data_IF_269319415092
#
_entry.id   IF_269319415092
#
_cell.length_a   1.000
_cell.length_b   1.000
_cell.length_c   1.000
_cell.angle_alpha   90.00
_cell.angle_beta   90.00
_cell.angle_gamma   90.00
#
_symmetry.space_group_name_H-M   'P 1'
#
loop_
_entity.id
_entity.type
_entity.pdbx_description
1 polymer ?
#
# COMPACT_ATOMS: atom_id res chain seq x y z
N UNK A 1 -11.61 -1.46 -4.51
CA UNK A 1 -11.76 -1.78 -5.69
C UNK A 1 -12.88 -0.70 -6.69
N UNK A 2 -12.20 0.47 -6.98
CA UNK A 2 -13.38 1.50 -7.19
C UNK A 2 -13.59 1.00 -8.84
N UNK A 3 -15.18 0.63 -8.56
CA UNK A 3 -16.06 0.48 -9.59
C UNK A 3 -16.11 1.68 -10.45
N UNK A 4 -15.58 2.38 -11.40
CA UNK A 4 -16.16 3.27 -11.80
C UNK A 4 -17.35 3.45 -12.56
N UNK A 5 -17.85 4.35 -12.20
CA UNK A 5 -19.32 4.56 -12.15
C UNK A 5 -19.96 4.67 -13.00
N UNK A 6 -19.14 5.03 -14.06
CA UNK A 6 -19.94 4.75 -15.55
C UNK A 6 -20.27 2.95 -16.18
N UNK A 7 -19.87 2.45 -15.42
CA UNK A 7 -20.21 0.88 -15.64
C UNK A 7 -21.37 0.68 -15.52
N UNK A 8 -22.10 0.80 -14.41
CA UNK A 8 -23.55 0.49 -13.64
C UNK A 8 -24.14 0.89 -14.48
N UNK A 9 -23.72 2.20 -15.50
CA UNK A 9 -24.72 3.02 -16.47
C UNK A 9 -25.24 2.09 -17.43
N UNK A 10 -24.58 1.48 -18.08
CA UNK A 10 -24.81 0.89 -19.30
C UNK A 10 -25.61 -0.77 -19.41
N UNK A 11 -25.12 -0.93 -17.95
CA UNK A 11 -25.40 -2.29 -17.53
C UNK A 11 -26.71 -2.52 -16.93
N UNK A 12 -27.31 -1.25 -15.99
CA UNK A 12 -28.41 -0.81 -15.80
C UNK A 12 -29.27 -0.25 -16.69
N UNK A 13 -28.84 0.16 -18.00
CA UNK A 13 -29.82 0.63 -18.91
C UNK A 13 -30.23 -0.76 -19.55
N UNK A 14 -29.35 -1.71 -20.00
CA UNK A 14 -29.93 -2.80 -20.63
C UNK A 14 -30.57 -4.14 -19.61
N UNK A 15 -30.34 -3.90 -18.55
CA UNK A 15 -31.36 -4.70 -17.73
C UNK A 15 -32.73 -4.18 -17.40
N UNK A 16 -33.10 -2.41 -17.04
CA UNK A 16 -34.17 -1.70 -17.38
C UNK A 16 -34.69 -2.15 -19.01
N UNK A 17 -33.96 -2.46 -19.92
CA UNK A 17 -35.03 -2.92 -21.20
C UNK A 17 -35.21 -3.97 -20.88
N UNK A 18 -34.78 -4.89 -20.66
CA UNK A 18 -35.14 -6.64 -21.06
C UNK A 18 -36.09 -6.66 -19.31
N UNK A 19 -36.30 -5.82 -18.58
CA UNK A 19 -37.45 -5.90 -17.71
C UNK A 19 -38.46 -4.86 -17.99
N UNK A 20 -38.57 -4.12 -19.12
CA UNK A 20 -39.96 -3.57 -19.68
C UNK A 20 -40.98 -4.11 -19.78
N UNK A 21 -42.08 -3.56 -19.19
CA UNK A 21 -43.34 -4.10 -19.55
C UNK A 21 -44.08 -3.94 -20.92
N UNK A 22 -43.74 -3.51 -21.87
CA UNK A 22 -44.12 -3.58 -23.10
C UNK A 22 -43.30 -4.66 -23.83
N UNK A 23 -44.29 -5.53 -24.83
CA UNK A 23 -43.44 -6.74 -25.19
C UNK A 23 -42.87 -5.87 -26.42
N UNK A 24 -43.06 -5.42 -27.24
CA UNK A 24 -42.52 -4.87 -28.56
C UNK A 24 -41.16 -4.12 -28.41
N UNK A 25 -40.75 -3.47 -27.00
CA UNK A 25 -39.44 -3.11 -26.60
C UNK A 25 -38.36 -3.59 -26.04
N UNK A 26 -38.47 -5.51 -26.20
CA UNK A 26 -37.99 -6.06 -25.38
C UNK A 26 -36.94 -6.69 -26.37
N UNK A 27 -35.71 -6.54 -25.48
CA UNK A 27 -34.38 -6.77 -26.99
C UNK A 27 -34.40 -8.36 -26.91
N UNK A 28 -34.59 -8.79 -28.28
CA UNK A 28 -34.35 -10.47 -28.14
C UNK A 28 -32.57 -11.13 -28.06
N UNK A 29 -32.58 -11.98 -27.55
CA UNK A 29 -31.72 -12.37 -26.76
C UNK A 29 -30.21 -12.59 -28.07
N UNK A 30 -30.56 -12.58 -28.77
CA UNK A 30 -29.14 -12.19 -29.72
C UNK A 30 -28.96 -10.80 -29.90
N UNK A 31 -29.57 -9.92 -29.51
CA UNK A 31 -29.24 -8.51 -29.24
C UNK A 31 -29.06 -8.19 -28.23
N UNK A 32 -29.44 -8.90 -27.27
CA UNK A 32 -28.98 -8.94 -25.56
C UNK A 32 -27.21 -9.27 -25.72
N UNK A 33 -27.05 -9.92 -26.59
CA UNK A 33 -25.28 -10.99 -26.71
C UNK A 33 -24.44 -9.93 -27.10
N UNK A 34 -25.17 -9.45 -28.50
CA UNK A 34 -24.05 -8.32 -29.23
C UNK A 34 -23.67 -6.97 -28.24
N UNK A 35 -25.42 -6.83 -27.15
CA UNK A 35 -24.93 -5.45 -26.35
C UNK A 35 -24.17 -5.81 -25.20
N UNK A 36 -23.97 -7.13 -24.81
CA UNK A 36 -23.25 -7.58 -23.70
C UNK A 36 -21.53 -8.22 -24.23
N UNK A 37 -21.43 -8.14 -25.69
CA UNK A 37 -20.26 -8.36 -26.37
C UNK A 37 -19.78 -6.57 -26.38
N UNK A 38 -20.74 -5.85 -26.93
CA UNK A 38 -20.10 -4.79 -27.11
C UNK A 38 -19.14 -3.85 -25.39
N UNK A 39 -20.25 -3.62 -24.46
CA UNK A 39 -20.10 -3.94 -23.40
C UNK A 39 -18.64 -4.22 -22.76
N UNK A 40 -18.53 -5.64 -23.09
CA UNK A 40 -17.31 -6.26 -22.28
C UNK A 40 -16.14 -6.01 -23.42
N UNK A 41 -16.06 -5.71 -24.23
CA UNK A 41 -14.88 -4.92 -25.37
C UNK A 41 -14.66 -3.05 -24.66
N UNK A 42 -15.85 -2.72 -24.06
CA UNK A 42 -15.68 -1.59 -23.41
C UNK A 42 -15.07 -1.54 -22.20
N UNK A 43 -15.71 -2.43 -21.34
CA UNK A 43 -14.68 -2.61 -19.98
C UNK A 43 -13.83 -3.66 -19.81
N UNK A 44 -13.54 -4.54 -21.10
CA UNK A 44 -12.21 -5.30 -20.70
C UNK A 44 -11.20 -5.05 -21.99
N UNK A 45 -11.15 -3.97 -22.99
CA UNK A 45 -10.44 -3.34 -23.83
C UNK A 45 -9.54 -2.77 -22.88
N UNK A 46 -8.53 -3.61 -22.38
CA UNK A 46 -7.63 -3.20 -21.68
C UNK A 46 -6.52 -2.31 -21.86
N UNK A 47 -6.63 -1.12 -21.15
CA UNK A 47 -6.10 0.31 -21.83
C UNK A 47 -4.73 -0.02 -22.30
N UNK A 48 -4.59 -0.36 -23.49
CA UNK A 48 -3.28 -1.08 -24.36
C UNK A 48 -2.62 -0.05 -23.88
N UNK A 49 -1.14 0.17 -23.25
CA UNK A 49 -0.59 1.58 -22.60
C UNK A 49 0.61 1.26 -23.79
N UNK A 50 0.98 2.09 -24.62
CA UNK A 50 1.76 2.68 -25.80
C UNK A 50 2.78 3.15 -25.85
N UNK A 51 3.78 2.39 -25.76
CA UNK A 51 4.99 3.46 -25.61
C UNK A 51 5.65 4.89 -26.96
N UNK A 52 5.51 5.75 -26.31
CA UNK A 52 5.64 7.33 -27.34
C UNK A 52 6.48 7.11 -28.51
N UNK A 53 7.72 6.64 -27.94
CA UNK A 53 8.63 6.53 -29.00
C UNK A 53 8.91 5.57 -29.71
N UNK A 54 8.18 4.14 -29.73
CA UNK A 54 7.87 3.33 -31.05
C UNK A 54 7.14 2.61 -30.91
N UNK A 55 5.67 3.30 -30.29
CA UNK A 55 4.04 3.08 -30.58
C UNK A 55 3.63 1.76 -30.28
N UNK A 56 4.51 0.94 -30.07
CA UNK A 56 4.71 -0.68 -29.56
C UNK A 56 3.29 -0.10 -28.35
N UNK A 57 2.28 -1.19 -28.54
CA UNK A 57 1.53 -1.44 -27.23
C UNK A 57 1.77 -2.53 -26.37
N UNK A 58 0.98 -2.20 -25.14
CA UNK A 58 1.34 -3.60 -24.43
C UNK A 58 0.19 -3.88 -23.85
N UNK A 59 -0.07 -5.19 -23.11
CA UNK A 59 -1.08 -5.63 -22.65
C UNK A 59 -1.18 -4.91 -20.83
N UNK A 60 -0.04 -4.56 -20.41
CA UNK A 60 0.00 -3.81 -19.01
C UNK A 60 1.05 -2.77 -19.04
N UNK A 61 0.98 -2.38 -17.84
CA UNK A 61 2.05 -0.97 -17.48
C UNK A 61 3.40 -1.83 -17.18
N UNK A 62 3.54 -3.06 -16.74
CA UNK A 62 4.43 -3.48 -16.16
C UNK A 62 5.59 -4.08 -17.40
N UNK A 63 5.10 -4.77 -18.04
CA UNK A 63 5.25 -4.91 -19.92
C UNK A 63 6.01 -3.82 -20.63
N UNK A 64 5.56 -2.77 -20.32
CA UNK A 64 6.47 -1.26 -21.27
C UNK A 64 7.11 -1.22 -20.25
N UNK A 65 6.88 -0.98 -19.15
CA UNK A 65 8.13 -0.74 -18.33
C UNK A 65 9.24 -1.58 -18.45
N UNK A 66 9.02 -2.87 -18.71
CA UNK A 66 10.33 -3.71 -19.07
C UNK A 66 10.89 -3.44 -20.28
N UNK A 67 9.60 -3.19 -21.45
CA UNK A 67 10.39 -2.46 -22.70
C UNK A 67 11.03 -1.18 -22.46
N UNK A 68 10.47 -0.35 -21.78
CA UNK A 68 11.37 0.81 -21.78
C UNK A 68 12.93 0.58 -21.14
N UNK A 69 12.92 -0.45 -20.29
CA UNK A 69 14.09 -0.52 -19.65
C UNK A 69 15.13 -1.41 -20.83
N UNK A 70 14.53 -2.57 -21.50
CA UNK A 70 15.04 -2.96 -22.35
C UNK A 70 15.96 -2.56 -23.88
N UNK A 71 14.96 -1.29 -24.13
CA UNK A 71 14.96 -0.63 -25.11
C UNK A 71 15.92 1.00 -25.31
N UNK A 72 16.34 1.30 -23.78
CA UNK A 72 16.67 2.27 -23.50
C UNK A 72 15.59 3.74 -23.51
N UNK A 73 14.43 3.49 -23.87
CA UNK A 73 13.19 4.53 -24.20
C UNK A 73 12.68 5.21 -23.32
N UNK A 74 13.12 4.66 -22.21
CA UNK A 74 13.03 5.48 -20.48
C UNK A 74 14.30 6.82 -20.62
N UNK A 75 13.85 7.85 -21.00
CA UNK A 75 14.59 9.29 -20.73
C UNK A 75 14.42 9.07 -19.58
N UNK A 76 16.20 8.96 -18.96
CA UNK A 76 16.44 9.14 -17.62
C UNK A 76 16.08 10.42 -17.00
N UNK A 77 14.57 10.05 -16.89
CA UNK A 77 14.18 11.63 -15.66
C UNK A 77 15.52 11.33 -14.52
N UNK A 78 16.52 12.41 -14.64
CA UNK A 78 17.56 12.00 -13.66
C UNK A 78 17.03 12.53 -12.46
N UNK A 79 17.03 11.61 -11.22
CA UNK A 79 16.53 11.99 -10.11
C UNK A 79 18.06 13.00 -9.76
N UNK A 80 18.65 13.98 -10.15
CA UNK A 80 19.02 14.52 -9.66
C UNK A 80 19.16 14.39 -7.81
N UNK A 81 19.63 13.74 -7.32
CA UNK A 81 19.88 13.17 -5.96
C UNK A 81 21.64 14.46 -6.05
N UNK A 82 21.37 15.47 -6.43
CA UNK A 82 22.21 16.51 -6.27
C UNK A 82 22.07 17.28 -5.10
N UNK A 83 23.24 17.84 -3.71
CA UNK A 83 22.79 18.17 -2.84
C UNK A 83 22.65 19.35 -3.29
N UNK A 84 21.81 20.14 -2.56
CA UNK A 84 21.49 21.80 -2.97
C UNK A 84 21.82 22.20 -1.78
N UNK A 85 22.88 22.50 -1.27
CA UNK A 85 23.61 23.47 -0.23
C UNK A 85 23.18 24.99 -0.94
N UNK A 86 22.30 25.88 -0.56
CA UNK A 86 22.27 26.97 -0.44
C UNK A 86 22.29 27.91 0.72
N UNK A 87 23.08 28.66 0.77
CA UNK A 87 23.52 29.48 1.40
C UNK A 87 22.58 30.73 1.32
N UNK A 88 21.94 31.46 2.20
CA UNK A 88 21.59 32.74 2.27
C UNK A 88 21.90 33.55 0.95
N UNK A 89 20.17 34.92 1.07
CA UNK A 89 20.37 35.83 0.88
C UNK A 89 20.10 35.89 -0.82
N UNK A 90 18.47 36.78 -1.21
CA UNK A 90 18.01 37.85 -1.47
C UNK A 90 16.78 38.14 -2.01
N UNK A 91 16.54 38.90 -1.09
CA UNK A 91 14.95 40.13 -0.82
C UNK A 91 14.01 39.63 -2.01
N UNK A 92 12.57 39.30 -2.34
CA UNK A 92 12.04 39.76 -3.61
C UNK A 92 10.63 39.39 -3.27
N UNK A 93 9.46 39.99 -3.08
CA UNK A 93 8.01 40.06 -3.48
C UNK A 93 6.95 38.82 -2.75
N UNK A 94 6.43 39.34 -2.11
CA UNK A 94 4.81 38.73 -1.37
C UNK A 94 4.26 37.70 -2.89
N UNK A 95 3.99 36.51 -2.44
CA UNK A 95 2.93 36.06 -3.09
C UNK A 95 2.83 34.88 -2.15
N UNK A 96 1.65 35.21 -0.89
CA UNK A 96 1.38 34.28 0.08
C UNK A 96 0.40 33.07 -0.01
N UNK A 97 1.05 31.89 -0.37
CA UNK A 97 -0.22 30.77 -0.40
C UNK A 97 0.74 30.25 0.57
N UNK A 98 -0.12 30.13 1.94
CA UNK A 98 0.10 29.43 3.28
C UNK A 98 -0.66 28.17 3.32
N UNK A 99 -0.01 26.96 2.67
CA UNK A 99 -0.40 25.96 3.03
C UNK A 99 -0.18 25.54 4.75
N UNK A 100 -0.87 25.98 5.58
CA UNK A 100 -0.86 25.50 6.76
C UNK A 100 -0.95 24.13 7.38
N UNK A 101 0.05 23.85 7.58
CA UNK A 101 0.02 22.03 8.40
C UNK A 101 1.13 21.17 8.09
N UNK A 102 2.22 21.56 8.09
CA UNK A 102 3.44 20.78 8.55
C UNK A 102 2.70 20.03 9.60
N UNK A 103 2.42 18.71 9.36
CA UNK A 103 1.97 17.92 10.25
C UNK A 103 3.51 17.23 10.85
N UNK A 104 3.90 17.94 12.36
CA UNK A 104 5.12 17.16 13.16
C UNK A 104 4.72 15.77 13.03
N UNK A 105 5.96 15.08 12.12
CA UNK A 105 6.44 13.63 11.82
C UNK A 105 6.64 13.32 13.57
N UNK A 106 6.06 11.89 13.88
CA UNK A 106 6.13 11.58 15.32
C UNK A 106 7.64 11.50 15.43
N UNK A 107 8.20 12.10 16.73
CA UNK A 107 10.05 12.47 16.67
C UNK A 107 10.36 11.12 16.76
N UNK A 108 11.34 11.08 15.41
CA UNK A 108 12.44 9.67 15.00
C UNK A 108 12.45 9.49 16.64
N UNK A 109 12.57 8.48 17.38
CA UNK A 109 12.82 8.29 18.52
C UNK A 109 14.02 6.96 18.07
N UNK A 110 15.14 7.58 17.84
CA UNK A 110 16.38 7.50 18.12
C UNK A 110 16.83 6.29 19.27
N UNK A 111 16.69 5.15 19.07
CA UNK A 111 16.72 4.38 19.87
C UNK A 111 18.63 4.38 20.17
N UNK A 112 18.90 4.76 21.13
CA UNK A 112 20.27 4.67 22.00
C UNK A 112 21.06 3.40 21.52
N UNK A 113 22.32 3.01 20.93
CA UNK A 113 22.61 1.64 20.06
C UNK A 113 23.03 1.06 22.02
N UNK A 114 23.89 2.40 22.60
CA UNK A 114 23.58 1.05 24.28
C UNK A 114 22.80 0.65 24.66
N UNK A 115 21.75 0.74 24.46
CA UNK A 115 20.45 -0.56 24.91
C UNK A 115 20.41 -1.47 24.53
N UNK A 116 20.73 -1.69 22.96
CA UNK A 116 20.77 -2.96 22.42
C UNK A 116 20.80 -4.51 22.85
N UNK A 117 21.43 -3.94 23.96
CA UNK A 117 22.10 -5.55 24.14
C UNK A 117 21.41 -6.46 25.41
N UNK A 118 19.95 -5.67 25.87
CA UNK A 118 19.36 -6.74 26.83
C UNK A 118 19.02 -8.16 26.52
N UNK A 119 19.74 -8.60 27.00
CA UNK A 119 19.77 -10.10 27.07
C UNK A 119 18.72 -11.25 26.50
N UNK A 120 17.28 -10.37 26.09
CA UNK A 120 16.66 -11.40 25.71
C UNK A 120 15.76 -10.76 25.27
N UNK A 121 15.53 -10.79 23.44
CA UNK A 121 15.14 -10.52 22.68
C UNK A 121 13.97 -11.68 22.30
N UNK A 122 12.53 -11.92 22.14
CA UNK A 122 11.50 -12.17 21.88
C UNK A 122 11.81 -13.33 20.70
N UNK A 123 11.42 -14.95 20.54
CA UNK A 123 11.84 -15.65 19.56
C UNK A 123 11.24 -14.64 18.26
N UNK A 124 11.30 -15.48 16.92
CA UNK A 124 10.67 -14.58 15.89
C UNK A 124 9.60 -15.31 15.72
N UNK A 125 7.91 -14.99 15.71
CA UNK A 125 6.75 -15.45 15.94
C UNK A 125 6.59 -15.92 14.41
N UNK A 126 6.80 -15.97 13.52
CA UNK A 126 6.61 -16.38 12.20
C UNK A 126 7.61 -17.93 12.01
N UNK A 127 8.97 -18.09 12.73
CA UNK A 127 10.02 -19.19 12.16
C UNK A 127 10.30 -19.82 13.41
N UNK A 128 9.82 -19.15 14.84
CA UNK A 128 10.31 -19.36 16.52
C UNK A 128 11.66 -19.61 16.16
N UNK A 129 12.55 -18.67 15.98
CA UNK A 129 13.79 -18.75 16.05
C UNK A 129 14.05 -18.03 17.09
N UNK A 130 14.86 -18.41 18.17
CA UNK A 130 15.70 -17.57 19.12
C UNK A 130 16.72 -16.67 18.46
N UNK A 131 16.88 -15.80 19.31
CA UNK A 131 18.16 -14.58 18.79
C UNK A 131 18.82 -14.73 20.38
N UNK A 132 20.19 -14.30 20.32
CA UNK A 132 21.02 -13.61 21.84
C UNK A 132 20.96 -12.55 21.66
N UNK A 133 20.73 -11.76 20.56
CA UNK A 133 21.06 -10.40 20.41
C UNK A 133 19.78 -9.65 19.48
N UNK A 134 19.31 -8.13 20.11
CA UNK A 134 17.94 -7.72 19.31
C UNK A 134 18.72 -7.09 18.05
N UNK A 135 20.00 -7.41 17.83
CA UNK A 135 20.91 -7.24 16.32
C UNK A 135 20.43 -8.06 15.93
N UNK A 136 20.74 -9.50 15.83
CA UNK A 136 20.56 -10.69 15.14
C UNK A 136 19.32 -10.84 14.80
N UNK A 137 18.07 -10.57 15.71
CA UNK A 137 16.65 -10.29 15.36
C UNK A 137 16.16 -9.44 14.32
N UNK A 138 16.75 -8.30 14.49
CA UNK A 138 16.55 -6.87 13.67
C UNK A 138 16.98 -7.53 12.55
N UNK A 139 18.50 -8.19 12.07
CA UNK A 139 19.16 -8.74 11.13
C UNK A 139 18.02 -9.93 10.69
N UNK A 140 17.59 -10.66 11.22
CA UNK A 140 16.60 -11.56 10.86
C UNK A 140 15.25 -11.11 9.80
N UNK A 141 15.20 -9.63 10.44
CA UNK A 141 13.43 -9.69 10.05
C UNK A 141 13.64 -8.65 8.75
N UNK A 142 15.03 -8.05 8.74
CA UNK A 142 15.74 -7.05 7.70
C UNK A 142 15.83 -8.12 6.16
N UNK A 143 16.31 -9.18 6.56
CA UNK A 143 17.49 -10.34 5.92
C UNK A 143 16.71 -11.34 4.96
N UNK A 144 14.99 -11.07 4.60
CA UNK A 144 14.51 -11.50 3.74
C UNK A 144 13.78 -12.66 3.46
N UNK A 145 12.63 -12.75 4.67
CA UNK A 145 11.47 -13.72 4.16
C UNK A 145 10.60 -12.80 5.23
N UNK A 146 10.28 -12.97 6.20
CA UNK A 146 9.72 -12.05 7.28
C UNK A 146 9.12 -10.76 7.02
N UNK A 147 9.86 -9.91 6.81
CA UNK A 147 9.18 -8.65 6.25
C UNK A 147 7.88 -8.58 5.67
N UNK A 148 8.07 -8.90 4.31
CA UNK A 148 6.75 -9.03 3.21
C UNK A 148 5.13 -9.27 3.39
N UNK A 149 4.58 -10.33 4.60
CA UNK A 149 4.10 -11.02 4.66
C UNK A 149 3.02 -10.60 5.75
N UNK A 150 2.75 -8.88 5.02
CA UNK A 150 1.62 -8.75 6.48
C UNK A 150 0.42 -9.21 6.53
N UNK A 151 0.15 -10.08 5.52
CA UNK A 151 -0.86 -11.10 5.86
C UNK A 151 -0.80 -12.52 5.80
N UNK A 152 0.61 -12.85 6.32
CA UNK A 152 0.96 -14.02 6.87
C UNK A 152 0.40 -13.97 8.30
N UNK A 153 1.35 -12.72 8.75
CA UNK A 153 0.83 -12.05 10.23
C UNK A 153 -0.79 -12.07 10.64
N UNK A 154 -1.50 -11.50 10.16
CA UNK A 154 -2.90 -11.10 9.27
C UNK A 154 -3.72 -12.47 9.83
N UNK A 155 -3.13 -13.35 9.00
CA UNK A 155 -3.69 -14.78 9.22
C UNK A 155 -3.31 -15.97 10.16
N UNK A 156 -2.39 -15.57 10.20
CA UNK A 156 -1.93 -16.03 11.64
C UNK A 156 -2.86 -15.78 12.84
N UNK A 157 -2.56 -14.32 13.27
CA UNK A 157 -3.32 -13.70 14.35
C UNK A 157 -5.27 -14.07 13.98
N UNK A 158 -5.47 -14.53 13.14
CA UNK A 158 -6.47 -15.17 12.73
C UNK A 158 -6.82 -16.58 13.25
N UNK A 159 -5.75 -17.44 13.12
CA UNK A 159 -6.03 -18.76 12.82
C UNK A 159 -5.20 -19.39 14.28
N UNK A 160 -4.31 -18.82 15.23
CA UNK A 160 -3.52 -18.33 16.30
C UNK A 160 -5.70 -17.86 17.06
N UNK A 161 -6.16 -18.13 17.74
CA UNK A 161 -7.24 -18.13 18.83
C UNK A 161 -6.08 -18.39 19.99
N UNK A 162 -4.80 -17.30 19.95
CA UNK A 162 -3.95 -17.61 21.19
C UNK A 162 -5.14 -16.32 22.15
N UNK A 163 -5.45 -17.06 23.02
CA UNK A 163 -5.77 -15.69 23.79
C UNK A 163 -4.23 -15.64 24.69
N UNK A 164 -3.85 -14.62 23.84
CA UNK A 164 -2.45 -13.86 24.27
C UNK A 164 -3.39 -12.89 25.72
N UNK A 165 -3.52 -13.95 26.91
CA UNK A 165 -3.42 -13.23 27.88
C UNK A 165 -3.32 -12.31 28.74
N UNK A 166 -4.09 -11.00 27.89
CA UNK A 166 -3.51 -9.59 28.01
C UNK A 166 -3.40 -9.17 29.87
N UNK A 167 -3.84 -10.01 30.27
CA UNK A 167 -3.87 -9.98 32.48
C UNK A 167 -2.53 -9.60 32.84
N UNK A 168 -1.54 -10.53 32.13
CA UNK A 168 -0.17 -10.45 32.48
C UNK A 168 0.55 -8.67 32.00
N UNK A 169 0.10 -8.29 31.34
CA UNK A 169 0.92 -7.13 30.93
C UNK A 169 0.28 -6.07 32.04
N UNK A 170 -1.07 -5.73 32.13
CA UNK A 170 -2.31 -4.90 32.77
C UNK A 170 -1.47 -5.12 34.53
N UNK A 171 -1.26 -6.42 34.94
CA UNK A 171 -0.11 -6.57 36.26
C UNK A 171 1.08 -6.09 36.32
N UNK A 172 1.93 -6.25 35.31
CA UNK A 172 2.89 -5.66 35.33
C UNK A 172 2.88 -3.33 35.26
N UNK A 173 2.32 -2.86 34.81
CA UNK A 173 1.50 -1.30 34.61
C UNK A 173 1.64 -1.37 36.01
N UNK A 174 0.26 -1.87 36.48
CA UNK A 174 -0.65 -1.47 38.22
C UNK A 174 0.57 -1.65 38.94
N UNK A 175 1.52 -3.02 38.93
CA UNK A 175 2.94 -2.49 39.70
C UNK A 175 3.51 -1.36 39.47
N UNK A 176 3.93 -1.30 38.42
CA UNK A 176 4.74 -0.10 38.57
C UNK A 176 4.17 1.24 38.65
N UNK A 177 3.20 1.90 38.62
CA UNK A 177 2.02 2.70 39.18
C UNK A 177 2.10 2.55 40.81
N UNK A 178 1.92 1.16 41.20
CA UNK A 178 1.97 1.15 42.55
C UNK A 178 3.33 1.58 43.03
N UNK A 179 4.22 0.90 42.88
CA UNK A 179 5.59 1.42 43.23
C UNK A 179 6.06 2.69 42.93
N UNK A 180 5.75 3.58 42.04
CA UNK A 180 5.79 4.79 42.00
C UNK A 180 5.16 5.23 42.60
N UNK A 181 4.04 5.58 42.91
CA UNK A 181 3.10 6.36 43.98
C UNK A 181 3.55 6.02 45.80
N UNK A 182 4.57 5.50 45.52
CA UNK A 182 4.74 5.32 46.91
C UNK A 182 6.12 5.68 47.42
N UNK A 183 6.89 6.17 46.47
CA UNK A 183 8.07 6.69 46.71
C UNK A 183 8.39 8.52 46.76
N UNK A 184 6.98 9.00 46.83
CA UNK A 184 6.66 10.25 47.32
C UNK A 184 5.80 10.39 48.46
#
# INVERSE_FOLDING_TARGET
MDIAPDYSIELLSLISTMLSSERDTRPTATQVKQQLETIAVKLFASPSVQCRTCQSSFVSKKALLAHLKKTKHGRRAATTEEQIKISDSVAGDDAQITIRGAASGPVRHYYDDEQLDALDPSPCVVCNKSFNTKRQFFAHLGGGRHWRNAQYVKKRKAESQLSVDMGKGEDRLTKWIRKDMVRH
#
